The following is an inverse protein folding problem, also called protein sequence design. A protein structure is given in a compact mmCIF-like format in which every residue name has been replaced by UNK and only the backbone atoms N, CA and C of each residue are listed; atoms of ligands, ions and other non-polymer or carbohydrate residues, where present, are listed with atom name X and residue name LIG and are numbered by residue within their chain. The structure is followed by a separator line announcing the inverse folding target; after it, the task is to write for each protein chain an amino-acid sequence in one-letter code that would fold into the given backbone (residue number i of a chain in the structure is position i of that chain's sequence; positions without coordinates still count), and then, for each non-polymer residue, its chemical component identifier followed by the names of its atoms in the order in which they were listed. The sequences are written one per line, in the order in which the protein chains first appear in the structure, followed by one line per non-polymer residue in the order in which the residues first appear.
data_IF_347937834898
#
_entry.id   IF_347937834898
#
_cell.length_a   1.000
_cell.length_b   1.000
_cell.length_c   1.000
_cell.angle_alpha   90.00
_cell.angle_beta   90.00
_cell.angle_gamma   90.00
#
_symmetry.space_group_name_H-M   'P 1'
#
loop_
_entity.id
_entity.type
_entity.pdbx_description
1 polymer ?
#
# COMPACT_ATOMS: atom_id res chain seq x y z
N UNK A 1 -45.83 -5.89 10.58
CA UNK A 1 -45.13 -6.24 12.20
C UNK A 1 -44.27 -5.78 11.64
N UNK A 2 -43.67 -4.48 12.85
CA UNK A 2 -42.38 -3.72 13.16
C UNK A 2 -41.50 -4.89 13.06
N UNK A 3 -40.44 -5.02 12.63
CA UNK A 3 -39.17 -5.89 12.31
C UNK A 3 -38.33 -5.38 13.68
N UNK A 4 -38.15 -5.96 14.45
CA UNK A 4 -37.04 -5.66 16.09
C UNK A 4 -35.61 -5.09 15.53
N UNK A 5 -35.27 -4.44 15.99
CA UNK A 5 -33.77 -3.85 15.40
C UNK A 5 -33.03 -5.19 16.22
N UNK A 6 -32.48 -6.08 15.27
CA UNK A 6 -31.69 -6.81 16.54
C UNK A 6 -30.43 -6.67 16.92
N UNK A 7 -30.68 -6.85 18.30
CA UNK A 7 -29.94 -6.15 19.66
C UNK A 7 -28.31 -7.11 18.86
N UNK A 8 -27.22 -6.46 18.53
CA UNK A 8 -25.79 -6.51 18.92
C UNK A 8 -25.27 -6.67 20.40
N UNK A 9 -25.54 -7.85 20.81
CA UNK A 9 -24.98 -8.34 22.05
C UNK A 9 -23.51 -8.81 21.97
N UNK A 10 -22.84 -7.69 22.34
CA UNK A 10 -21.15 -7.83 22.73
C UNK A 10 -20.59 -8.32 23.78
N UNK A 11 -21.32 -8.93 24.81
CA UNK A 11 -21.13 -9.74 25.85
C UNK A 11 -20.51 -10.93 26.15
N UNK A 12 -20.46 -11.21 24.58
CA UNK A 12 -19.74 -12.66 24.33
C UNK A 12 -18.46 -12.73 24.14
N UNK A 13 -17.94 -11.00 24.29
CA UNK A 13 -16.06 -11.00 23.91
C UNK A 13 -15.24 -10.58 25.10
N UNK A 14 -15.23 -11.91 25.41
CA UNK A 14 -13.89 -11.85 25.93
C UNK A 14 -13.00 -11.54 25.67
N UNK A 15 -12.67 -9.99 25.63
CA UNK A 15 -11.39 -9.31 25.34
C UNK A 15 -10.16 -9.57 26.20
N UNK A 16 -9.14 -10.48 26.02
CA UNK A 16 -8.34 -10.57 26.82
C UNK A 16 -7.19 -9.55 25.97
N UNK A 17 -7.44 -8.54 26.84
CA UNK A 17 -5.81 -7.38 26.34
C UNK A 17 -4.59 -7.48 26.96
N UNK A 18 -4.05 -8.72 26.92
CA UNK A 18 -3.56 -8.83 28.21
C UNK A 18 -2.17 -9.32 27.51
N UNK A 19 -1.93 -9.29 26.47
CA UNK A 19 -0.62 -9.32 25.78
C UNK A 19 -0.57 -7.74 25.11
N UNK A 20 0.27 -7.29 24.99
CA UNK A 20 0.99 -5.71 24.42
C UNK A 20 1.01 -6.30 23.39
N UNK A 21 0.09 -6.92 22.27
CA UNK A 21 0.52 -6.59 20.49
C UNK A 21 -0.01 -5.32 19.61
N UNK A 22 0.20 -4.29 20.43
CA UNK A 22 0.38 -3.14 19.66
C UNK A 22 1.67 -3.27 18.84
N UNK A 23 0.68 -3.62 16.91
CA UNK A 23 1.75 -3.60 16.06
C UNK A 23 2.15 -1.76 16.43
N UNK A 24 3.12 -1.53 16.77
CA UNK A 24 4.43 -0.16 16.74
C UNK A 24 4.44 -0.25 14.97
N UNK A 25 4.00 0.99 14.43
CA UNK A 25 4.14 1.47 13.22
C UNK A 25 5.55 1.45 13.35
N UNK A 26 6.01 0.48 13.14
CA UNK A 26 7.67 0.18 13.01
C UNK A 26 7.62 -1.48 12.97
N UNK A 27 8.17 -2.12 11.33
CA UNK A 27 8.00 -3.20 11.16
C UNK A 27 8.75 -4.33 12.11
N UNK A 28 8.25 -6.36 12.40
CA UNK A 28 9.19 -6.70 12.56
C UNK A 28 8.50 -8.23 12.06
N UNK A 29 8.99 -9.27 11.86
CA UNK A 29 8.90 -10.66 11.40
C UNK A 29 7.72 -11.08 11.74
N UNK A 30 6.73 -11.96 10.62
CA UNK A 30 6.08 -12.78 11.21
C UNK A 30 7.10 -14.44 10.97
N UNK A 31 7.24 -14.66 11.16
CA UNK A 31 7.92 -16.35 11.57
C UNK A 31 6.33 -17.00 11.03
N UNK A 32 6.34 -17.40 9.89
CA UNK A 32 5.25 -18.24 8.94
C UNK A 32 5.77 -18.73 8.39
N UNK A 33 6.73 -20.38 8.42
CA UNK A 33 7.14 -20.71 8.29
C UNK A 33 5.78 -22.41 7.74
N UNK A 34 5.74 -21.82 6.78
CA UNK A 34 4.76 -22.23 5.72
C UNK A 34 3.72 -21.58 4.46
N UNK A 35 4.09 -20.46 4.15
CA UNK A 35 3.75 -20.11 3.10
C UNK A 35 4.38 -20.47 1.71
N UNK A 36 4.18 -21.05 0.89
CA UNK A 36 5.01 -20.92 -0.38
C UNK A 36 5.59 -19.88 -0.55
N UNK A 37 6.50 -19.83 -0.91
CA UNK A 37 7.59 -18.94 -1.79
C UNK A 37 6.73 -17.73 -2.17
N UNK A 38 6.47 -17.13 -1.71
CA UNK A 38 5.66 -15.73 -2.35
C UNK A 38 7.23 -15.06 -3.26
N UNK A 39 7.10 -15.08 -4.58
CA UNK A 39 8.48 -14.48 -5.51
C UNK A 39 8.40 -13.13 -4.61
N UNK A 40 9.26 -13.23 -3.90
CA UNK A 40 9.58 -11.73 -3.47
C UNK A 40 10.65 -10.89 -3.98
N UNK A 41 10.94 -11.38 -5.50
CA UNK A 41 11.49 -10.35 -6.26
C UNK A 41 10.96 -9.72 -6.85
N UNK A 42 9.63 -9.42 -7.21
CA UNK A 42 9.09 -8.20 -8.33
C UNK A 42 8.23 -7.43 -8.08
N UNK A 43 7.25 -7.99 -6.47
CA UNK A 43 5.97 -7.43 -6.27
C UNK A 43 6.09 -6.41 -5.01
N UNK A 44 7.22 -6.23 -4.65
CA UNK A 44 7.40 -5.25 -3.60
C UNK A 44 8.48 -4.10 -3.34
N UNK A 45 8.67 -3.56 -4.94
CA UNK A 45 9.70 -2.80 -5.22
C UNK A 45 8.69 -1.34 -4.90
N UNK A 46 9.21 -0.55 -3.10
CA UNK A 46 8.45 0.52 -3.07
C UNK A 46 8.59 1.47 -4.64
N UNK A 47 9.37 1.80 -5.07
CA UNK A 47 9.23 2.35 -6.04
C UNK A 47 8.45 1.98 -7.13
N UNK A 48 8.27 0.46 -7.20
CA UNK A 48 6.96 -0.03 -8.61
C UNK A 48 6.02 0.24 -8.22
N UNK A 49 5.64 0.12 -6.92
CA UNK A 49 4.18 0.42 -5.84
C UNK A 49 3.93 2.08 -6.30
N UNK A 50 5.06 2.94 -5.80
CA UNK A 50 5.02 4.83 -6.52
C UNK A 50 4.30 4.88 -7.98
N UNK A 51 5.43 3.74 -9.35
CA UNK A 51 4.87 4.22 -10.15
C UNK A 51 3.16 3.96 -10.69
N UNK A 52 3.45 2.76 -10.05
CA UNK A 52 1.60 2.23 -10.20
C UNK A 52 0.85 3.20 -9.75
N UNK A 53 1.22 3.87 -8.92
CA UNK A 53 0.00 4.82 -7.98
C UNK A 53 -0.38 6.02 -8.66
N UNK A 54 0.86 6.32 -9.10
CA UNK A 54 1.23 7.49 -10.24
C UNK A 54 0.10 7.62 -11.61
N UNK A 55 0.58 6.57 -11.97
CA UNK A 55 -0.15 5.85 -13.21
C UNK A 55 -2.12 6.09 -13.01
N UNK A 56 -2.35 5.44 -11.48
CA UNK A 56 -3.52 6.03 -11.42
C UNK A 56 -3.90 7.77 -11.01
N UNK A 57 -2.79 7.85 -10.15
CA UNK A 57 -3.71 9.26 -10.24
C UNK A 57 -3.83 10.29 -11.29
N UNK A 58 -2.60 9.34 -12.45
CA UNK A 58 -3.25 10.01 -13.74
C UNK A 58 -4.50 9.77 -14.52
N UNK A 59 -4.63 8.52 -14.05
CA UNK A 59 -6.16 7.73 -15.06
C UNK A 59 -7.39 8.57 -14.28
N UNK A 60 -7.42 9.11 -13.22
CA UNK A 60 -8.48 9.54 -12.22
C UNK A 60 -8.50 11.35 -12.72
N UNK A 61 -7.51 11.47 -12.94
CA UNK A 61 -7.23 12.98 -13.52
C UNK A 61 -6.40 14.01 -12.68
N UNK A 62 -5.79 13.38 -11.34
CA UNK A 62 -5.23 13.91 -10.49
C UNK A 62 -3.72 14.22 -11.25
N UNK A 63 -3.23 15.32 -12.16
CA UNK A 63 -1.76 15.21 -12.39
C UNK A 63 -1.34 15.88 -11.51
N UNK A 64 -1.21 16.42 -10.45
CA UNK A 64 -0.04 17.04 -9.55
C UNK A 64 0.31 16.19 -8.76
N UNK A 65 -1.04 14.87 -8.17
CA UNK A 65 -0.01 14.06 -7.50
C UNK A 65 0.22 13.00 -8.12
N UNK A 66 0.24 13.06 -9.35
CA UNK A 66 0.84 11.90 -10.06
C UNK A 66 2.07 12.43 -10.37
N UNK A 67 2.55 13.45 -10.59
CA UNK A 67 3.48 14.61 -10.67
C UNK A 67 4.40 14.28 -9.52
N UNK A 68 4.18 14.63 -8.54
CA UNK A 68 4.90 14.19 -7.23
C UNK A 68 4.87 12.94 -6.94
N UNK A 69 4.37 11.95 -7.24
CA UNK A 69 4.85 10.42 -7.18
C UNK A 69 6.23 10.26 -8.14
N UNK A 70 6.23 10.81 -9.37
CA UNK A 70 7.03 10.87 -10.80
C UNK A 70 8.34 11.27 -9.58
N UNK A 71 8.29 12.26 -10.06
CA UNK A 71 9.25 13.09 -9.12
C UNK A 71 10.25 12.59 -7.87
N UNK A 72 9.34 11.69 -6.85
CA UNK A 72 10.19 10.87 -5.95
C UNK A 72 10.69 10.08 -6.30
N UNK A 73 9.94 9.39 -7.32
CA UNK A 73 10.57 7.94 -8.11
C UNK A 73 11.87 8.62 -9.01
N UNK A 74 11.96 9.18 -9.97
CA UNK A 74 13.26 9.81 -10.36
C UNK A 74 14.27 10.21 -9.74
N UNK A 75 14.04 10.88 -8.55
CA UNK A 75 15.32 11.25 -7.23
C UNK A 75 15.27 9.63 -6.47
N UNK A 76 14.75 8.80 -7.03
CA UNK A 76 15.52 7.45 -5.59
C UNK A 76 15.79 6.63 -6.50
N UNK A 77 14.95 6.22 -7.66
CA UNK A 77 15.26 5.10 -8.84
C UNK A 77 16.19 5.09 -9.77
N UNK A 78 17.13 4.26 -9.93
CA UNK A 78 17.77 4.02 -10.63
C UNK A 78 17.49 3.22 -12.47
N UNK A 79 18.38 3.19 -13.63
CA UNK A 79 18.43 2.84 -14.93
C UNK A 79 16.55 2.82 -15.26
N UNK A 80 16.11 1.21 -15.61
CA UNK A 80 14.70 1.18 -16.24
C UNK A 80 13.73 2.43 -15.55
N UNK A 81 13.59 1.98 -14.09
CA UNK A 81 12.49 2.47 -13.40
C UNK A 81 12.72 3.97 -13.25
N UNK A 82 13.58 4.82 -13.19
CA UNK A 82 13.76 6.02 -13.67
C UNK A 82 13.40 6.75 -15.22
N UNK A 83 13.78 5.97 -15.90
CA UNK A 83 13.90 5.99 -17.24
C UNK A 83 12.26 6.50 -17.75
N UNK A 84 11.90 5.09 -16.90
CA UNK A 84 9.65 5.09 -16.91
C UNK A 84 9.16 5.98 -16.53
N UNK A 85 9.80 6.52 -15.09
CA UNK A 85 9.64 7.40 -14.38
C UNK A 85 9.52 8.79 -14.93
N UNK A 86 10.55 8.93 -15.69
CA UNK A 86 10.95 10.61 -16.70
C UNK A 86 10.17 10.38 -17.77
N UNK A 87 9.65 9.70 -18.77
CA UNK A 87 8.80 9.50 -19.48
C UNK A 87 7.50 9.56 -19.24
N UNK A 88 6.79 9.42 -18.31
CA UNK A 88 5.73 9.57 -17.89
C UNK A 88 5.55 11.06 -17.19
N UNK A 89 6.78 11.39 -16.71
CA UNK A 89 6.30 13.05 -16.45
C UNK A 89 6.51 14.42 -17.58
N UNK A 90 7.20 13.86 -18.58
CA UNK A 90 7.68 14.57 -19.94
C UNK A 90 5.58 14.46 -20.35
N UNK A 91 5.04 12.99 -20.37
CA UNK A 91 3.85 13.74 -21.32
C UNK A 91 2.76 14.31 -20.12
N UNK A 92 2.98 14.27 -18.69
CA UNK A 92 1.99 15.42 -18.02
C UNK A 92 2.57 16.73 -18.23
N UNK A 93 3.64 17.37 -18.60
CA UNK A 93 4.18 18.74 -18.80
C UNK A 93 3.64 18.98 -20.03
#
# INVERSE_FOLDING_TARGET
APTAPMEFDLSGINLDLSDSDVPDAGGEVVSGDDLPPLDTDLADDPLARKLELAEEFRHIGDVDGARELLQEVIATAEGATRAKAQAMLDDLS
#
